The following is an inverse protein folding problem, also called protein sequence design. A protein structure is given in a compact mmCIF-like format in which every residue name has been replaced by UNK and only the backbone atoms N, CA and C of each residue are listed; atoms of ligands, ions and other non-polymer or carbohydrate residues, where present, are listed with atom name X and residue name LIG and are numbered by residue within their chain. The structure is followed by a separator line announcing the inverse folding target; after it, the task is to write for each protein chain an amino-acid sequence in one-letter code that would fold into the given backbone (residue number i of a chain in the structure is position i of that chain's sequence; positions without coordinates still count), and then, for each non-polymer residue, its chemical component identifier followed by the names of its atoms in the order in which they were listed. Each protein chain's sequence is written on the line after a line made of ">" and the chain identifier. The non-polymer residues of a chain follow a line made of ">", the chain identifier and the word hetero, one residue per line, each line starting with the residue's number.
data_IF_928626168154
#
_entry.id   IF_928626168154
#
_cell.length_a   1.000
_cell.length_b   1.000
_cell.length_c   1.000
_cell.angle_alpha   90.00
_cell.angle_beta   90.00
_cell.angle_gamma   90.00
#
_symmetry.space_group_name_H-M   'P 1'
#
loop_
_entity.id
_entity.type
_entity.pdbx_description
1 polymer ?
#
# COMPACT_ATOMS: atom_id res chain seq x y z
N UNK A 1 5.65 1.48 33.23
CA UNK A 1 5.96 -0.30 32.68
C UNK A 1 5.30 -0.35 30.93
N UNK A 2 5.63 -0.37 30.54
CA UNK A 2 5.73 -0.77 29.03
C UNK A 2 5.30 -2.24 28.53
N UNK A 3 3.94 -2.66 29.04
CA UNK A 3 3.78 -4.10 28.22
C UNK A 3 4.12 -3.78 26.86
N UNK A 4 5.00 -4.95 26.71
CA UNK A 4 5.53 -5.79 25.46
C UNK A 4 4.64 -6.52 24.47
N UNK A 5 4.01 -5.93 23.81
CA UNK A 5 2.43 -5.82 22.71
C UNK A 5 3.16 -7.06 21.83
N UNK A 6 3.00 -8.46 22.03
CA UNK A 6 2.73 -9.44 21.03
C UNK A 6 1.16 -9.44 20.42
N UNK A 7 1.35 -7.86 19.26
CA UNK A 7 0.21 -7.75 18.63
C UNK A 7 -0.09 -8.57 17.55
N UNK A 8 -0.75 -9.47 17.80
CA UNK A 8 -1.61 -10.64 16.91
C UNK A 8 -2.34 -9.69 15.62
N UNK A 9 -2.89 -9.00 15.46
CA UNK A 9 -4.02 -8.20 14.45
C UNK A 9 -3.17 -7.68 13.51
N UNK A 10 -1.22 -7.71 13.57
CA UNK A 10 -0.34 -6.81 12.93
C UNK A 10 -0.70 -8.08 11.31
N UNK A 11 -0.91 -9.32 11.44
CA UNK A 11 -0.68 -10.37 10.76
C UNK A 11 -2.14 -10.59 10.24
N UNK A 12 -3.08 -10.07 10.91
CA UNK A 12 -4.35 -10.18 9.91
C UNK A 12 -5.28 -9.15 9.89
N UNK A 13 -4.41 -8.05 9.24
CA UNK A 13 -4.71 -6.40 8.72
C UNK A 13 -5.47 -6.29 7.50
N UNK A 14 -6.33 -5.92 7.18
CA UNK A 14 -7.76 -5.98 5.90
C UNK A 14 -6.45 -5.86 4.60
N UNK A 15 -5.85 -4.94 4.89
CA UNK A 15 -4.34 -4.40 3.59
C UNK A 15 -3.83 -6.07 3.09
N UNK A 16 -3.69 -6.43 4.34
CA UNK A 16 -2.51 -7.66 4.42
C UNK A 16 -3.25 -8.77 3.71
N UNK A 17 -4.42 -9.21 4.55
CA UNK A 17 -5.20 -10.36 3.79
C UNK A 17 -5.91 -10.25 1.98
N UNK A 18 -5.83 -8.93 2.22
CA UNK A 18 -5.81 -8.53 0.62
C UNK A 18 -4.67 -8.82 -0.04
N UNK A 19 -3.79 -8.19 -0.07
CA UNK A 19 -2.48 -9.10 -1.01
C UNK A 19 -2.31 -10.32 -0.58
N UNK A 20 -2.47 -11.05 0.51
CA UNK A 20 -2.34 -12.56 0.31
C UNK A 20 -2.96 -13.45 -0.10
N UNK A 21 -4.54 -13.06 -0.09
CA UNK A 21 -5.43 -13.76 -1.05
C UNK A 21 -5.19 -13.21 -2.64
N UNK A 22 -4.73 -12.46 -2.91
CA UNK A 22 -4.31 -11.74 -4.73
C UNK A 22 -3.00 -13.07 -4.97
N UNK A 23 -2.10 -12.58 -3.99
CA UNK A 23 -0.32 -13.59 -4.08
C UNK A 23 -0.44 -15.13 -4.17
N UNK A 24 -1.68 -15.88 -3.27
CA UNK A 24 -1.47 -17.13 -3.01
C UNK A 24 -2.42 -18.16 -3.56
N UNK A 25 -3.90 -16.95 -3.93
CA UNK A 25 -4.75 -18.20 -4.14
C UNK A 25 -4.28 -18.83 -6.14
N UNK A 26 -4.68 -20.34 -6.28
CA UNK A 26 -4.63 -20.66 -7.55
C UNK A 26 -6.15 -20.70 -7.94
N UNK A 27 -6.32 -20.00 -9.40
CA UNK A 27 -7.21 -20.01 -10.08
C UNK A 27 -7.11 -18.51 -10.61
N UNK A 28 -8.09 -18.40 -11.66
CA UNK A 28 -8.62 -16.93 -12.31
C UNK A 28 -7.92 -15.53 -11.65
N UNK A 29 -7.71 -15.63 -9.84
CA UNK A 29 -7.48 -14.67 -8.93
C UNK A 29 -5.52 -14.58 -9.44
N UNK A 30 -5.08 -15.44 -9.81
CA UNK A 30 -3.28 -15.63 -9.70
C UNK A 30 -3.22 -14.82 -11.27
N UNK A 31 -3.84 -14.96 -12.42
CA UNK A 31 -4.11 -14.73 -13.72
C UNK A 31 -4.37 -13.18 -13.28
N UNK A 32 -4.71 -12.74 -12.65
CA UNK A 32 -5.20 -11.12 -12.54
C UNK A 32 -4.20 -10.62 -11.80
N UNK A 33 -3.51 -11.27 -10.38
CA UNK A 33 -3.40 -10.42 -9.87
C UNK A 33 -1.29 -10.57 -10.66
N UNK A 34 -1.06 -11.68 -11.72
CA UNK A 34 -0.11 -10.92 -12.72
C UNK A 34 -0.40 -10.10 -13.47
N UNK A 35 -1.85 -10.01 -14.04
CA UNK A 35 -1.93 -8.41 -14.48
C UNK A 35 -1.84 -7.25 -14.24
N UNK A 36 -1.98 -7.62 -12.50
CA UNK A 36 -1.21 -6.14 -11.57
C UNK A 36 -0.40 -6.15 -11.25
N UNK A 37 0.47 -7.02 -11.17
CA UNK A 37 1.53 -6.56 -10.71
C UNK A 37 2.65 -5.77 -12.05
N UNK A 38 2.04 -6.55 -13.11
CA UNK A 38 2.42 -6.09 -14.77
C UNK A 38 2.23 -4.29 -14.56
N UNK A 39 0.98 -3.82 -14.22
CA UNK A 39 0.96 -2.47 -14.23
C UNK A 39 1.51 -1.54 -12.96
N UNK A 40 2.05 -2.65 -11.92
CA UNK A 40 2.30 -1.92 -10.48
C UNK A 40 3.71 -1.84 -10.83
N UNK A 41 4.65 -2.45 -11.51
CA UNK A 41 5.91 -2.48 -12.36
C UNK A 41 5.42 -1.44 -13.45
N UNK A 42 5.01 -1.13 -14.12
CA UNK A 42 5.06 0.22 -15.27
C UNK A 42 5.21 0.99 -14.64
N UNK A 43 4.23 1.34 -13.43
CA UNK A 43 3.85 2.35 -12.73
C UNK A 43 5.31 2.80 -11.49
N UNK A 44 5.65 2.21 -11.57
CA UNK A 44 7.33 2.16 -10.45
C UNK A 44 8.35 2.36 -11.71
N UNK A 45 7.95 1.72 -12.69
CA UNK A 45 9.19 2.50 -13.41
C UNK A 45 9.27 3.65 -13.99
N UNK A 46 7.83 3.75 -14.69
CA UNK A 46 7.28 5.27 -15.38
C UNK A 46 8.33 6.32 -13.92
N UNK A 47 7.62 6.57 -12.69
CA UNK A 47 8.39 6.92 -11.98
C UNK A 47 9.25 6.95 -11.39
N UNK A 48 10.17 6.16 -11.20
CA UNK A 48 11.55 5.97 -11.41
C UNK A 48 12.19 6.56 -12.50
N UNK A 49 12.01 6.34 -13.81
CA UNK A 49 12.51 6.96 -14.57
C UNK A 49 12.26 8.56 -16.24
N UNK A 50 11.12 8.49 -15.12
CA UNK A 50 10.39 9.86 -15.84
C UNK A 50 9.38 10.80 -14.82
N UNK A 51 10.26 11.06 -13.28
CA UNK A 51 9.45 11.40 -12.12
C UNK A 51 8.99 12.77 -12.63
N UNK A 52 8.84 13.92 -13.22
CA UNK A 52 8.36 14.93 -13.84
C UNK A 52 7.38 14.34 -14.37
N UNK A 53 7.15 13.67 -15.26
CA UNK A 53 6.05 13.22 -16.32
C UNK A 53 4.40 12.89 -15.76
N UNK A 54 4.05 13.85 -16.20
CA UNK A 54 2.53 13.37 -15.95
C UNK A 54 2.15 11.81 -16.29
N UNK A 55 1.65 10.72 -15.39
CA UNK A 55 1.13 9.51 -15.37
C UNK A 55 -0.18 9.57 -15.71
N UNK A 56 -0.01 8.84 -16.69
CA UNK A 56 -1.93 8.57 -17.52
C UNK A 56 -1.91 7.02 -18.15
N UNK A 57 -3.01 6.68 -17.71
CA UNK A 57 -3.53 5.64 -18.12
C UNK A 57 -2.67 5.49 -19.59
N UNK A 58 -2.73 5.78 -20.60
CA UNK A 58 -1.56 5.81 -22.37
C UNK A 58 -0.32 5.40 -21.56
N UNK A 59 0.24 5.99 -20.70
CA UNK A 59 1.72 6.07 -21.01
C UNK A 59 1.79 4.39 -19.97
N UNK A 60 0.63 4.44 -19.11
CA UNK A 60 0.89 2.66 -17.99
C UNK A 60 0.77 2.08 -19.12
N UNK A 61 -0.46 2.12 -20.13
CA UNK A 61 -0.69 0.53 -21.00
C UNK A 61 1.06 0.10 -21.67
N UNK A 62 1.30 1.54 -22.44
CA UNK A 62 2.57 1.66 -23.20
C UNK A 62 3.77 0.83 -22.37
N UNK A 63 3.62 1.18 -21.25
CA UNK A 63 4.84 0.96 -20.44
C UNK A 63 4.99 -0.80 -19.54
N UNK A 64 3.39 -0.82 -20.05
CA UNK A 64 2.79 -2.68 -19.81
C UNK A 64 3.15 -3.32 -20.92
N UNK A 65 3.55 -2.89 -22.18
CA UNK A 65 4.02 -3.28 -23.50
C UNK A 65 2.93 -4.05 -23.61
N UNK A 66 3.41 -5.71 -24.21
CA UNK A 66 2.16 -6.26 -25.29
C UNK A 66 1.17 -7.06 -24.36
N UNK A 67 1.17 -6.83 -23.32
CA UNK A 67 0.76 -7.39 -22.06
C UNK A 67 -0.29 -6.50 -21.90
N UNK A 68 -0.02 -4.72 -21.89
CA UNK A 68 -0.96 -3.88 -21.83
C UNK A 68 -2.09 -3.65 -22.69
N UNK A 69 -2.92 -3.26 -22.40
CA UNK A 69 -4.21 -2.38 -23.04
C UNK A 69 -5.13 -2.00 -21.81
N UNK A 70 -5.94 -0.74 -22.80
CA UNK A 70 -6.89 -0.12 -22.32
C UNK A 70 -7.97 -0.97 -21.58
N UNK A 71 -8.54 -2.08 -21.91
CA UNK A 71 -9.60 -2.99 -21.65
C UNK A 71 -8.88 -3.64 -19.94
N UNK A 72 -7.83 -4.20 -20.21
CA UNK A 72 -6.70 -4.68 -19.03
C UNK A 72 -6.70 -3.59 -17.84
N UNK A 73 -6.30 -2.40 -17.86
CA UNK A 73 -5.81 -1.73 -17.55
C UNK A 73 -7.11 -0.98 -16.94
N UNK A 74 -8.07 -0.79 -16.92
CA UNK A 74 -10.03 -0.48 -16.43
C UNK A 74 -9.82 -1.75 -15.58
N UNK A 75 -9.50 -3.01 -16.33
CA UNK A 75 -10.02 -4.20 -15.48
C UNK A 75 -8.95 -3.96 -14.25
N UNK A 76 -8.04 -3.53 -14.02
CA UNK A 76 -7.30 -3.42 -12.72
C UNK A 76 -7.22 -2.02 -11.76
N UNK A 77 -7.47 -1.18 -12.23
CA UNK A 77 -7.76 0.54 -11.26
C UNK A 77 -9.03 1.21 -11.89
N UNK A 78 -10.24 0.54 -12.98
CA UNK A 78 -10.98 1.46 -12.94
C UNK A 78 -12.63 1.52 -11.96
N UNK A 79 -13.35 1.93 -11.93
CA UNK A 79 -14.93 1.98 -11.29
C UNK A 79 -15.01 0.79 -10.81
N UNK A 80 -15.10 -0.41 -12.08
CA UNK A 80 -15.60 -2.00 -12.08
C UNK A 80 -14.00 -2.57 -11.96
N UNK A 81 -13.17 -2.02 -11.35
CA UNK A 81 -11.60 -2.90 -11.08
C UNK A 81 -12.21 -4.13 -10.67
N UNK A 82 -11.55 -5.46 -10.79
CA UNK A 82 -11.67 -6.45 -9.88
C UNK A 82 -10.27 -6.86 -9.09
N UNK A 83 -10.89 -6.82 -7.85
CA UNK A 83 -10.16 -7.16 -6.23
C UNK A 83 -9.74 -6.06 -6.09
N UNK A 84 -9.91 -4.50 -5.83
CA UNK A 84 -10.19 -3.12 -5.67
C UNK A 84 -9.53 -3.27 -3.92
N UNK A 85 -8.57 -2.54 -3.65
CA UNK A 85 -7.71 -2.66 -2.39
C UNK A 85 -9.17 -1.60 -1.74
N UNK A 86 -10.09 -0.44 -1.89
CA UNK A 86 -10.90 -0.05 -1.73
C UNK A 86 -12.10 -0.70 -0.70
N UNK A 87 -12.52 -1.83 -1.80
CA UNK A 87 -13.31 -2.88 -1.67
C UNK A 87 -13.22 -3.86 -0.15
N UNK A 88 -11.76 -4.34 -0.17
CA UNK A 88 -11.69 -4.94 0.88
C UNK A 88 -12.05 -4.20 2.19
N UNK A 89 -11.79 -2.45 2.13
CA UNK A 89 -11.42 -2.10 3.55
C UNK A 89 -13.28 -1.93 3.84
N UNK A 90 -13.96 -1.37 2.61
CA UNK A 90 -15.75 -1.29 2.95
C UNK A 90 -16.20 -2.79 3.17
N UNK A 91 -15.85 -3.73 2.68
CA UNK A 91 -16.46 -5.01 3.29
C UNK A 91 -16.05 -5.44 4.63
N UNK A 92 -15.27 -5.08 4.80
CA UNK A 92 -14.73 -5.62 6.41
C UNK A 92 -15.71 -4.84 7.51
N UNK A 93 -15.73 -3.25 7.06
CA UNK A 93 -16.89 -2.72 7.98
C UNK A 93 -16.48 -2.26 9.23
N UNK A 94 -15.23 -2.67 9.80
CA UNK A 94 -15.09 -1.94 10.94
C UNK A 94 -14.90 -0.12 11.13
N UNK A 95 -14.69 0.00 12.13
CA UNK A 95 -15.16 1.94 11.88
C UNK A 95 -13.36 2.24 11.56
N UNK A 96 -12.25 1.68 11.75
CA UNK A 96 -10.97 2.41 11.49
C UNK A 96 -10.87 1.71 9.73
N UNK A 97 -11.50 0.48 9.29
CA UNK A 97 -11.27 0.24 7.72
C UNK A 97 -12.00 1.42 7.06
N UNK A 98 -12.98 1.48 7.30
CA UNK A 98 -14.22 2.57 6.97
C UNK A 98 -13.34 3.81 6.63
N UNK A 99 -12.56 4.48 8.13
CA UNK A 99 -12.14 5.63 8.38
C UNK A 99 -10.72 5.64 7.03
N UNK A 100 -9.69 4.25 6.89
CA UNK A 100 -8.55 4.20 6.08
C UNK A 100 -9.56 4.11 4.84
N UNK A 101 -10.30 3.36 4.14
CA UNK A 101 -11.41 3.75 3.30
C UNK A 101 -11.23 4.86 2.30
N UNK A 102 -11.66 5.74 3.51
CA UNK A 102 -11.98 7.39 3.15
C UNK A 102 -10.83 7.90 2.91
N UNK A 103 -9.59 7.93 3.22
CA UNK A 103 -8.35 8.22 2.79
C UNK A 103 -7.69 7.67 1.65
N UNK A 104 -8.40 6.50 1.23
CA UNK A 104 -7.79 5.98 -0.24
C UNK A 104 -8.64 5.84 -1.25
N UNK A 105 -9.94 6.36 -0.70
CA UNK A 105 -10.99 6.86 -2.00
C UNK A 105 -10.58 7.33 -2.96
N UNK A 106 -10.41 7.16 -4.47
CA UNK A 106 -9.65 7.70 -5.46
C UNK A 106 -10.82 7.76 -6.08
N UNK A 107 -10.91 9.09 -7.26
CA UNK A 107 -12.45 9.01 -7.90
C UNK A 107 -11.20 8.60 -9.68
N UNK A 108 -10.11 8.08 -9.69
CA UNK A 108 -9.42 8.12 -11.07
C UNK A 108 -8.59 6.64 -10.61
N UNK A 109 -8.41 6.38 -11.86
CA UNK A 109 -8.21 5.18 -12.00
C UNK A 109 -6.40 5.04 -11.99
N UNK A 110 -5.62 6.10 -12.11
CA UNK A 110 -4.23 6.13 -12.07
C UNK A 110 -3.99 6.26 -10.77
N UNK A 111 -4.70 7.36 -10.11
CA UNK A 111 -4.29 7.53 -8.45
C UNK A 111 -4.88 6.02 -7.98
N UNK A 112 -5.53 5.57 -8.01
CA UNK A 112 -6.20 4.12 -7.30
C UNK A 112 -4.66 3.02 -7.38
N UNK A 113 -4.64 3.03 -8.76
CA UNK A 113 -3.42 1.94 -9.16
C UNK A 113 -1.70 2.38 -8.66
N UNK A 114 -1.89 3.82 -8.40
CA UNK A 114 -0.53 4.09 -7.36
C UNK A 114 -0.94 3.55 -6.14
N UNK A 115 -1.47 4.19 -5.42
CA UNK A 115 -2.12 3.61 -4.14
C UNK A 115 -1.68 2.21 -4.01
N UNK A 116 -2.38 1.30 -4.93
CA UNK A 116 -2.05 -0.25 -4.44
C UNK A 116 -0.74 -0.32 -5.22
N UNK A 117 0.30 0.00 -5.93
CA UNK A 117 1.30 0.05 -6.06
C UNK A 117 2.43 0.52 -5.23
N UNK A 118 2.08 1.53 -4.37
CA UNK A 118 2.81 1.34 -2.95
C UNK A 118 2.68 0.09 -2.50
N UNK A 119 1.32 0.00 -2.05
CA UNK A 119 1.30 -1.66 -0.93
C UNK A 119 2.21 -2.63 -1.66
N UNK A 120 2.31 -2.88 -2.57
CA UNK A 120 3.12 -3.55 -3.82
C UNK A 120 4.35 -3.63 -3.50
N UNK A 121 4.78 -2.51 -3.24
CA UNK A 121 6.36 -1.70 -4.01
C UNK A 121 6.89 -2.05 -2.45
N UNK A 122 5.99 -1.73 -0.68
CA UNK A 122 6.68 -1.39 0.44
C UNK A 122 6.50 -3.21 1.38
N UNK A 123 5.93 -4.01 0.50
CA UNK A 123 5.27 -5.48 0.94
C UNK A 123 6.75 -5.95 1.56
N UNK A 124 7.96 -5.94 0.71
CA UNK A 124 9.06 -6.39 1.40
C UNK A 124 9.74 -6.03 2.70
N UNK A 125 9.20 -4.64 2.59
CA UNK A 125 9.56 -3.70 3.64
C UNK A 125 8.73 -4.41 5.02
N UNK A 126 7.35 -4.40 4.75
CA UNK A 126 6.14 -4.46 5.55
C UNK A 126 6.87 -6.24 6.02
N UNK A 127 6.98 -7.48 5.33
CA UNK A 127 7.41 -8.64 5.28
C UNK A 127 8.77 -8.89 6.87
N UNK A 128 9.29 -7.99 6.50
CA UNK A 128 10.90 -7.73 7.32
C UNK A 128 10.39 -7.12 8.43
N UNK A 129 9.55 -6.45 9.05
CA UNK A 129 8.91 -6.08 10.13
C UNK A 129 8.41 -6.74 11.02
N UNK A 130 7.25 -7.28 9.86
CA UNK A 130 6.62 -8.53 10.93
C UNK A 130 7.10 -9.72 10.96
N UNK A 131 8.03 -10.17 10.75
CA UNK A 131 9.31 -10.81 10.77
C UNK A 131 9.58 -10.81 12.60
N UNK A 132 10.44 -9.42 12.60
CA UNK A 132 11.11 -8.80 13.78
C UNK A 132 10.50 -8.55 14.73
N UNK A 133 8.90 -8.53 14.47
CA UNK A 133 7.86 -8.10 15.86
C UNK A 133 7.69 -9.97 16.21
N UNK A 134 7.95 -10.64 14.87
CA UNK A 134 7.14 -12.12 15.66
C UNK A 134 8.61 -12.60 16.70
N UNK A 135 9.54 -12.18 16.64
CA UNK A 135 11.22 -12.79 16.92
C UNK A 135 10.86 -12.38 18.21
N UNK A 136 11.07 -10.98 18.56
CA UNK A 136 10.82 -10.75 19.47
C UNK A 136 9.50 -9.90 20.46
N UNK A 137 9.24 -9.77 21.40
CA UNK A 137 8.46 -8.89 22.22
C UNK A 137 9.12 -7.43 22.15
N UNK A 138 8.57 -6.21 21.34
CA UNK A 138 8.51 -5.01 21.26
C UNK A 138 7.64 -4.09 21.80
N UNK A 139 8.36 -3.11 22.94
CA UNK A 139 7.29 -2.02 22.93
C UNK A 139 6.29 -1.00 21.81
N UNK A 140 4.96 -0.74 21.60
CA UNK A 140 4.93 0.10 20.67
C UNK A 140 6.03 0.93 20.45
N UNK A 141 6.05 2.02 21.19
CA UNK A 141 7.14 2.65 20.60
C UNK A 141 8.19 2.69 19.63
N UNK A 142 8.66 1.40 19.84
CA UNK A 142 9.93 1.10 19.15
C UNK A 142 9.39 0.04 17.89
N UNK A 143 7.88 -0.47 18.07
CA UNK A 143 7.63 -0.92 16.62
C UNK A 143 6.82 0.43 15.78
N UNK A 144 6.42 1.55 16.07
CA UNK A 144 6.56 3.09 15.54
C UNK A 144 7.47 3.17 14.78
N UNK A 145 8.79 3.15 15.69
CA UNK A 145 9.87 3.77 15.32
C UNK A 145 10.17 2.68 14.24
N UNK A 146 10.62 1.45 14.23
CA UNK A 146 10.85 0.43 13.14
C UNK A 146 9.95 0.87 11.53
N UNK A 147 8.44 0.79 11.73
CA UNK A 147 7.87 1.17 11.10
C UNK A 147 8.45 2.32 10.28
N UNK A 148 8.36 3.47 10.92
CA UNK A 148 9.02 4.92 10.61
C UNK A 148 10.40 4.42 9.53
N UNK A 149 11.14 3.82 10.24
CA UNK A 149 12.59 3.70 9.17
C UNK A 149 12.53 2.94 8.26
N UNK A 150 11.51 1.44 8.08
CA UNK A 150 11.35 0.88 6.89
C UNK A 150 10.70 2.00 6.09
N UNK A 151 9.48 2.95 6.11
CA UNK A 151 8.82 3.64 5.43
C UNK A 151 9.60 4.64 4.94
N UNK A 152 10.86 5.23 5.47
CA UNK A 152 11.65 5.77 5.02
C UNK A 152 12.93 5.59 4.48
N UNK A 153 13.33 4.22 4.28
CA UNK A 153 14.03 2.95 3.63
C UNK A 153 13.31 2.69 2.42
N UNK A 154 11.89 2.37 2.37
CA UNK A 154 11.97 2.21 1.22
C UNK A 154 11.34 3.60 0.39
N UNK A 155 10.98 5.11 0.73
CA UNK A 155 10.81 5.90 0.08
C UNK A 155 12.39 6.24 -0.82
N UNK A 156 13.44 6.38 0.49
CA UNK A 156 14.61 6.73 -0.54
C UNK A 156 15.14 5.71 -1.73
N UNK A 157 14.13 4.69 -1.52
CA UNK A 157 14.74 3.78 -2.51
C UNK A 157 13.45 3.92 -3.75
N UNK A 158 12.56 4.59 -3.66
CA UNK A 158 11.47 5.01 -4.85
C UNK A 158 10.83 6.10 -4.39
N UNK A 159 11.82 6.87 -4.61
CA UNK A 159 11.33 8.66 -4.48
C UNK A 159 10.07 8.93 -5.41
N UNK A 160 10.26 8.61 -6.68
CA UNK A 160 9.32 9.25 -7.17
C UNK A 160 7.49 8.59 -6.91
N UNK A 161 7.87 7.05 -6.87
CA UNK A 161 6.47 6.36 -5.90
C UNK A 161 6.14 7.43 -4.58
N UNK A 162 6.97 7.49 -4.05
CA UNK A 162 6.67 7.49 -2.90
C UNK A 162 6.27 9.21 -2.93
N UNK A 163 6.49 10.15 -3.76
CA UNK A 163 6.41 11.25 -4.00
C UNK A 163 4.93 11.66 -4.95
N UNK A 164 4.68 10.68 -5.39
CA UNK A 164 2.96 10.29 -5.93
C UNK A 164 2.03 10.43 -5.19
N UNK A 165 1.01 11.03 -5.73
CA UNK A 165 0.03 11.43 -4.92
C UNK A 165 0.28 12.44 -3.19
N UNK A 166 1.06 13.10 -3.40
CA UNK A 166 1.12 14.21 -2.38
C UNK A 166 1.89 13.71 -1.25
N UNK A 167 2.67 12.31 -1.11
CA UNK A 167 3.58 11.64 -0.62
C UNK A 167 2.33 11.21 0.41
N UNK A 168 1.30 10.40 -0.23
CA UNK A 168 0.38 9.69 0.46
C UNK A 168 1.28 7.99 1.04
N UNK A 169 1.17 7.59 2.14
CA UNK A 169 1.69 6.17 2.33
C UNK A 169 0.97 4.87 1.89
N UNK A 170 1.86 4.16 2.04
CA UNK A 170 1.39 2.47 1.47
C UNK A 170 0.32 2.42 2.41
N UNK A 171 -0.86 2.04 2.06
CA UNK A 171 -2.35 1.89 3.18
C UNK A 171 -1.88 0.59 4.11
N UNK A 172 -1.18 0.18 3.72
CA UNK A 172 -0.60 -1.16 4.73
C UNK A 172 -0.12 -0.59 5.79
N UNK A 173 0.95 0.60 5.74
CA UNK A 173 1.79 0.99 6.91
C UNK A 173 1.12 2.01 7.57
N UNK A 174 -0.31 2.55 7.17
CA UNK A 174 -0.87 3.19 7.65
C UNK A 174 -2.12 2.18 8.89
N UNK A 175 -2.22 1.13 8.42
CA UNK A 175 -2.71 -0.07 9.14
C UNK A 175 -2.60 -0.74 9.96
N UNK A 176 -0.82 -0.69 9.90
CA UNK A 176 -0.08 -1.57 10.90
C UNK A 176 0.34 -0.13 12.03
N UNK A 177 0.26 1.13 11.55
CA UNK A 177 0.44 2.45 12.75
C UNK A 177 -0.77 2.30 13.63
N UNK A 178 -2.24 2.30 13.27
CA UNK A 178 -3.13 2.02 13.50
C UNK A 178 -3.59 1.07 15.01
N UNK A 179 -2.88 0.01 14.15
CA UNK A 179 -2.54 -1.40 15.09
C UNK A 179 -1.66 -1.07 16.34
N UNK A 180 -0.96 -0.86 15.84
CA UNK A 180 0.36 -0.62 16.77
C UNK A 180 -0.13 0.58 17.92
N UNK A 181 -0.45 1.60 17.76
CA UNK A 181 -1.35 2.46 18.54
C UNK A 181 -2.86 1.99 19.26
N UNK A 182 -3.00 0.99 18.81
CA UNK A 182 -4.49 0.07 19.57
C UNK A 182 -5.46 0.71 19.45
N UNK A 183 -5.51 1.21 17.85
CA UNK A 183 -6.94 1.86 17.17
C UNK A 183 -7.38 3.25 17.77
N UNK A 184 -5.80 4.05 18.97
CA UNK A 184 -6.42 5.35 19.60
C UNK A 184 -5.54 6.18 18.70
N UNK A 185 -5.04 6.38 17.32
CA UNK A 185 -5.52 7.31 15.93
C UNK A 185 -5.99 6.85 15.03
N UNK A 186 -6.81 8.14 14.78
CA UNK A 186 -7.53 8.35 13.21
C UNK A 186 -6.93 7.72 11.88
N UNK A 187 -7.02 7.26 11.74
CA UNK A 187 -6.46 6.89 9.87
C UNK A 187 -6.17 7.83 9.49
N UNK A 188 -6.54 9.43 9.71
CA UNK A 188 -6.47 10.49 8.63
C UNK A 188 -4.52 10.95 9.63
N UNK A 189 -4.92 10.67 10.65
CA UNK A 189 -3.94 11.53 11.45
C UNK A 189 -2.55 10.67 11.41
N UNK A 190 -2.52 9.25 11.32
CA UNK A 190 -1.59 8.37 10.80
C UNK A 190 -1.66 8.57 9.53
N UNK A 191 -2.42 8.49 8.21
CA UNK A 191 -2.18 9.02 6.92
C UNK A 191 -0.67 10.60 7.08
N UNK A 192 -1.24 11.54 7.59
CA UNK A 192 -0.79 13.01 7.81
C UNK A 192 1.13 12.19 8.17
N UNK A 193 1.04 11.95 9.64
CA UNK A 193 2.30 11.28 10.16
C UNK A 193 3.59 10.81 8.93
N UNK A 194 3.09 9.61 8.62
CA UNK A 194 3.44 8.96 8.13
C UNK A 194 3.78 9.77 6.36
N UNK A 195 2.83 10.80 6.11
CA UNK A 195 3.26 11.23 4.95
C UNK A 195 4.15 11.98 5.24
N UNK A 196 4.63 12.96 6.56
CA UNK A 196 5.64 13.41 7.01
C UNK A 196 6.58 13.02 6.13
N UNK A 197 6.77 11.97 7.35
CA UNK A 197 8.16 10.91 7.27
C UNK A 197 8.21 10.64 5.31
N UNK A 198 7.57 10.65 4.93
CA UNK A 198 8.04 9.91 3.34
C UNK A 198 8.43 11.63 3.17
N UNK A 199 7.93 12.52 3.01
CA UNK A 199 8.62 13.90 2.57
C UNK A 199 9.48 14.54 2.72
N UNK A 200 9.82 13.58 4.19
CA UNK A 200 12.11 14.28 4.35
C UNK A 200 12.78 12.96 4.03
N UNK A 201 12.17 11.52 3.47
CA UNK A 201 12.87 11.04 2.84
C UNK A 201 13.17 10.71 1.20
N UNK A 202 12.24 12.22 0.80
CA UNK A 202 12.61 12.27 -0.61
C UNK A 202 12.74 13.66 -1.12
#
# INVERSE_FOLDING_TARGET
>A
MTLAISNPDLFHTVVGEWHRRLSTTRSAKRSHWRTKIIYFRSVARLLSTQPEAKLTWRRIVEAAGPQGSRSTFYEVAGAHARHPLIDALIRDGRLDSIQLALCYRRTDAVAQLVDETKVWSFWPYRERLLARFAAEPMPAEAMEAALAEALAEWAGRNPGLAAALDHAPPACAVEDLMVIKGGRVAAFRATNELSDIIRHAV
#
